data_IF_942393610994
#
_entry.id   IF_942393610994
#
_cell.length_a   1.000
_cell.length_b   1.000
_cell.length_c   1.000
_cell.angle_alpha   90.00
_cell.angle_beta   90.00
_cell.angle_gamma   90.00
#
_symmetry.space_group_name_H-M   'P 1'
#
loop_
_entity.id
_entity.type
_entity.pdbx_description
1 polymer ?
#
# COMPACT_ATOMS: atom_id res chain seq x y z
N UNK A 1 1.12 18.17 -7.80
CA UNK A 1 1.61 17.41 -6.45
C UNK A 1 2.93 16.58 -6.80
N UNK A 2 3.55 16.69 -5.11
CA UNK A 2 4.79 15.27 -5.44
C UNK A 2 4.85 14.54 -4.75
N UNK A 3 4.44 13.18 -4.72
CA UNK A 3 3.89 12.14 -4.41
C UNK A 3 5.31 10.92 -4.49
N UNK A 4 5.82 11.23 -3.21
CA UNK A 4 6.79 10.35 -3.23
C UNK A 4 7.10 8.72 -3.16
N UNK A 5 8.46 7.72 -2.59
CA UNK A 5 8.36 6.56 -2.36
C UNK A 5 8.30 6.29 -0.55
N UNK A 6 7.65 5.40 0.30
CA UNK A 6 7.34 5.24 1.21
C UNK A 6 6.59 6.48 1.89
N UNK A 7 5.44 7.12 1.35
CA UNK A 7 4.37 8.28 1.66
C UNK A 7 3.28 7.14 1.48
N UNK A 8 2.07 7.60 2.85
CA UNK A 8 0.75 7.18 2.70
C UNK A 8 -0.09 7.96 1.95
N UNK A 9 -0.84 8.20 1.32
CA UNK A 9 -1.87 8.79 1.00
C UNK A 9 -3.07 8.45 0.56
N UNK A 10 -3.93 9.19 0.61
CA UNK A 10 -5.56 8.73 0.61
C UNK A 10 -5.63 8.98 -0.47
N UNK A 11 -6.06 8.08 -1.13
CA UNK A 11 -6.25 7.31 -2.92
C UNK A 11 -7.93 7.26 -2.94
N UNK A 12 -8.05 7.27 -4.10
CA UNK A 12 -9.45 7.09 -4.78
C UNK A 12 -9.37 5.40 -5.41
N UNK A 13 -9.80 4.16 -5.32
CA UNK A 13 -9.67 3.24 -5.67
C UNK A 13 -10.73 2.44 -6.69
N UNK A 14 -12.02 3.58 -6.37
CA UNK A 14 -12.82 2.92 -7.73
C UNK A 14 -13.19 3.57 -8.77
N UNK A 15 -13.32 3.36 -9.77
CA UNK A 15 -14.07 2.15 -9.89
C UNK A 15 -13.02 0.76 -9.56
N UNK A 16 -14.14 -0.40 -8.98
CA UNK A 16 -13.48 -1.67 -8.73
C UNK A 16 -14.53 -3.04 -8.98
N UNK A 17 -14.03 -3.84 -9.38
CA UNK A 17 -14.37 -5.26 -9.68
C UNK A 17 -14.08 -6.21 -9.27
N UNK A 18 -15.01 -7.32 -8.20
CA UNK A 18 -15.29 -8.89 -7.48
C UNK A 18 -14.60 -7.92 -6.07
N UNK A 19 -13.57 -8.59 -6.12
CA UNK A 19 -12.39 -8.98 -4.62
C UNK A 19 -11.40 -7.67 -4.65
N UNK A 20 -11.56 -6.65 -5.77
CA UNK A 20 -10.53 -5.44 -5.81
C UNK A 20 -10.56 -4.63 -4.01
N UNK A 21 -10.19 -3.80 -4.07
CA UNK A 21 -10.14 -3.16 -2.82
C UNK A 21 -10.81 -1.99 -3.60
N UNK A 22 -11.34 -1.17 -2.59
CA UNK A 22 -12.24 0.23 -3.67
C UNK A 22 -12.04 0.82 -2.39
N UNK A 23 -12.78 2.26 -3.18
CA UNK A 23 -13.72 3.17 -2.22
C UNK A 23 -12.37 4.29 -1.75
N UNK A 24 -12.15 5.34 -1.07
CA UNK A 24 -11.28 6.01 -0.67
C UNK A 24 -9.98 5.07 0.58
N UNK A 25 -9.30 4.88 0.58
CA UNK A 25 -8.52 4.37 1.35
C UNK A 25 -7.11 5.29 1.15
N UNK A 26 -6.55 4.70 2.32
CA UNK A 26 -4.68 4.90 2.57
C UNK A 26 -3.89 3.87 1.59
N UNK A 27 -3.12 4.30 1.03
CA UNK A 27 -2.08 3.40 0.23
C UNK A 27 -0.93 4.12 0.60
N UNK A 28 0.15 3.00 0.57
CA UNK A 28 1.43 2.82 0.63
C UNK A 28 1.68 3.58 -0.74
N UNK A 29 2.88 4.33 -1.04
CA UNK A 29 3.70 4.32 -2.58
C UNK A 29 4.79 3.50 -2.29
N UNK A 30 5.31 2.89 -3.50
CA UNK A 30 6.20 1.75 -3.63
C UNK A 30 7.35 1.72 -4.51
N UNK A 31 6.64 2.72 -5.59
CA UNK A 31 7.58 2.58 -6.70
C UNK A 31 9.05 3.58 -6.28
N UNK A 32 10.41 3.86 -6.95
CA UNK A 32 11.31 4.34 -6.74
C UNK A 32 10.86 5.94 -7.25
N UNK A 33 11.40 6.94 -6.83
CA UNK A 33 11.33 8.33 -6.99
C UNK A 33 11.89 8.25 -8.35
N UNK A 34 12.88 7.80 -9.15
CA UNK A 34 13.04 7.64 -10.09
C UNK A 34 12.24 7.84 -11.46
N UNK A 35 10.93 7.26 -11.05
CA UNK A 35 9.60 7.73 -12.31
C UNK A 35 9.63 9.29 -12.80
N UNK A 36 10.48 9.79 -12.16
CA UNK A 36 10.17 11.28 -12.30
C UNK A 36 8.66 11.76 -12.56
N UNK A 37 8.23 12.96 -13.64
CA UNK A 37 7.35 12.93 -14.55
C UNK A 37 5.87 12.06 -14.64
N UNK A 38 6.15 11.23 -14.57
CA UNK A 38 4.98 10.41 -15.21
C UNK A 38 4.12 10.41 -14.14
N UNK A 39 2.81 10.15 -14.51
CA UNK A 39 1.60 10.54 -13.57
C UNK A 39 1.06 9.50 -13.55
N UNK A 40 2.02 8.19 -12.76
CA UNK A 40 1.51 7.10 -12.31
C UNK A 40 2.00 6.85 -11.30
N UNK A 41 1.40 6.03 -10.10
CA UNK A 41 2.05 6.08 -8.87
C UNK A 41 1.92 4.49 -8.64
N UNK A 42 2.45 3.05 -8.20
CA UNK A 42 1.98 2.12 -7.42
C UNK A 42 2.52 2.15 -6.28
N UNK A 43 1.11 1.48 -5.50
CA UNK A 43 1.00 1.64 -4.93
C UNK A 43 0.67 0.54 -4.02
N UNK A 44 0.31 0.11 -2.74
CA UNK A 44 -0.37 -0.84 -2.33
C UNK A 44 -1.17 -0.65 -0.91
N UNK A 45 -2.63 -0.68 -0.77
CA UNK A 45 -3.71 -0.12 -0.06
C UNK A 45 -3.87 -0.74 1.32
N UNK A 46 -3.67 0.15 2.16
CA UNK A 46 -4.17 -0.16 3.45
C UNK A 46 -5.59 -0.30 4.07
N UNK A 47 -5.62 -1.32 4.76
CA UNK A 47 -7.41 -1.41 5.25
C UNK A 47 -7.56 -1.57 6.57
N UNK A 48 -8.27 -2.00 7.43
CA UNK A 48 -8.63 -2.15 8.85
C UNK A 48 -7.74 -3.89 8.80
N UNK A 49 -7.19 -4.05 9.79
CA UNK A 49 -6.79 -5.27 10.69
C UNK A 49 -8.20 -6.47 10.94
N UNK A 50 -7.85 -7.30 10.25
CA UNK A 50 -8.56 -8.60 10.83
C UNK A 50 -8.05 -9.67 11.28
N UNK A 51 -7.97 -10.16 12.52
CA UNK A 51 -7.69 -11.55 12.88
C UNK A 51 -6.86 -12.49 12.23
N UNK A 52 -7.93 -12.52 10.68
CA UNK A 52 -7.80 -13.65 10.05
C UNK A 52 -6.50 -13.34 9.07
N UNK A 53 -6.46 -12.33 8.77
CA UNK A 53 -5.12 -11.76 8.18
C UNK A 53 -3.72 -12.26 8.52
N UNK A 54 -3.55 -12.62 10.21
CA UNK A 54 -2.31 -13.16 10.38
C UNK A 54 -2.07 -14.23 9.88
N UNK A 55 -2.56 -15.05 9.16
CA UNK A 55 -2.70 -16.29 8.04
C UNK A 55 -2.61 -15.86 6.83
N UNK A 56 -2.35 -14.70 6.49
CA UNK A 56 -1.79 -14.40 4.98
C UNK A 56 -1.03 -13.82 4.96
N UNK A 57 0.19 -14.54 4.41
CA UNK A 57 1.57 -14.48 4.21
C UNK A 57 1.80 -12.57 3.42
N UNK A 58 0.81 -12.12 2.82
CA UNK A 58 1.39 -11.09 1.92
C UNK A 58 0.64 -9.46 2.69
N UNK A 59 0.17 -9.67 4.01
CA UNK A 59 -1.22 -9.11 4.89
C UNK A 59 0.06 -9.00 5.76
N UNK A 60 0.67 -7.15 5.99
CA UNK A 60 1.43 -6.98 6.63
C UNK A 60 0.57 -5.83 7.89
N UNK A 61 0.78 -6.57 9.44
CA UNK A 61 0.11 -5.40 10.42
C UNK A 61 0.64 -4.16 10.24
N UNK A 62 0.15 -2.89 10.42
CA UNK A 62 1.08 -1.69 10.50
C UNK A 62 -0.51 -1.00 11.79
N UNK A 63 0.70 -0.93 12.62
CA UNK A 63 -0.31 -0.11 13.97
C UNK A 63 0.20 1.15 13.62
N UNK A 64 -0.85 2.32 14.24
CA UNK A 64 -0.68 3.38 13.80
C UNK A 64 0.46 4.36 15.31
N UNK A 65 0.96 5.16 14.86
CA UNK A 65 2.47 6.00 15.11
C UNK A 65 2.25 7.58 14.87
N UNK A 66 2.83 7.94 15.44
CA UNK A 66 3.28 9.83 15.01
C UNK A 66 3.34 9.86 13.49
N UNK A 67 4.84 9.16 12.56
CA UNK A 67 4.83 8.96 11.86
C UNK A 67 3.97 8.77 10.67
N UNK A 68 2.69 8.15 10.45
CA UNK A 68 2.30 7.19 10.04
C UNK A 68 0.91 7.88 9.79
N UNK A 69 0.32 8.25 10.74
CA UNK A 69 -0.65 9.20 11.17
C UNK A 69 -2.18 8.51 10.75
N UNK A 70 -1.95 7.37 10.84
CA UNK A 70 -3.57 6.09 11.07
C UNK A 70 -3.89 6.29 12.10
N UNK A 71 -5.30 5.94 11.88
CA UNK A 71 -6.36 6.09 13.14
C UNK A 71 -6.30 5.04 14.23
N UNK A 72 -6.30 3.75 13.51
CA UNK A 72 -6.35 2.30 14.04
C UNK A 72 -5.06 1.40 13.40
N UNK A 73 -5.45 -0.01 14.27
CA UNK A 73 -4.64 -0.95 13.46
C UNK A 73 -4.93 -1.45 12.12
N UNK A 74 -4.03 -1.36 11.33
CA UNK A 74 -4.40 -1.26 10.16
C UNK A 74 -3.10 -2.61 9.08
N UNK A 75 -3.87 -3.17 8.06
CA UNK A 75 -2.88 -4.08 7.29
C UNK A 75 -2.53 -3.30 6.05
N UNK A 76 -1.91 -3.76 5.58
CA UNK A 76 -1.30 -3.69 4.60
C UNK A 76 -1.33 -4.72 3.59
N UNK A 77 -2.16 -4.50 2.35
CA UNK A 77 -2.41 -5.35 1.13
C UNK A 77 -1.31 -5.59 0.03
N UNK A 78 -0.41 -6.13 0.49
CA UNK A 78 0.74 -6.68 -0.14
C UNK A 78 0.52 -7.42 -1.79
N UNK A 79 -0.41 -7.78 -1.71
CA UNK A 79 -1.16 -9.10 -2.80
C UNK A 79 -1.77 -7.61 -3.89
N UNK A 80 -2.39 -6.59 -3.40
CA UNK A 80 -3.01 -5.75 -4.57
C UNK A 80 -2.41 -4.75 -5.21
N UNK A 81 -0.99 -4.88 -5.45
CA UNK A 81 -0.15 -3.79 -5.57
C UNK A 81 -0.82 -3.39 -7.34
N UNK A 82 -1.17 -1.84 -7.27
CA UNK A 82 -2.09 -1.56 -8.41
C UNK A 82 -0.84 -0.12 -8.33
N UNK A 83 -0.83 0.26 -9.99
CA UNK A 83 -0.06 1.67 -10.72
C UNK A 83 -1.53 2.23 -10.92
N UNK A 84 -1.59 3.29 -10.28
CA UNK A 84 -2.74 4.29 -10.61
C UNK A 84 -2.26 5.51 -10.80
N UNK A 85 -3.30 6.54 -11.46
CA UNK A 85 -2.54 8.09 -12.02
C UNK A 85 -3.08 8.61 -10.83
N UNK A 86 -2.12 9.84 -10.91
CA UNK A 86 -1.76 11.14 -9.92
C UNK A 86 -2.98 11.58 -9.41
N UNK A 87 -4.17 11.63 -10.56
CA UNK A 87 -5.24 12.26 -10.29
C UNK A 87 -6.09 11.27 -9.24
N UNK A 88 -5.72 10.23 -9.05
CA UNK A 88 -6.60 9.39 -7.82
C UNK A 88 -6.15 9.56 -6.58
N UNK A 89 -4.45 10.61 -6.20
CA UNK A 89 -4.49 10.53 -5.15
C UNK A 89 -4.95 12.16 -4.67
N UNK A 90 -5.58 11.84 -3.30
CA UNK A 90 -6.12 13.34 -2.33
C UNK A 90 -5.43 13.51 -1.66
N UNK A 91 -4.94 13.52 -0.80
CA UNK A 91 -4.04 14.05 0.29
C UNK A 91 -3.24 13.18 1.25
N UNK A 92 -1.42 13.32 1.13
CA UNK A 92 -0.77 13.19 2.13
C UNK A 92 -1.13 12.45 3.69
N UNK A 93 -1.06 11.38 3.95
CA UNK A 93 -1.61 11.37 5.01
C UNK A 93 -0.48 11.26 5.93
N UNK A 94 0.84 10.25 5.54
CA UNK A 94 2.00 10.22 6.52
C UNK A 94 3.07 9.54 5.71
N UNK A 95 3.63 9.24 6.10
CA UNK A 95 5.21 8.25 6.00
C UNK A 95 5.60 7.04 6.63
N UNK A 96 5.57 5.72 5.42
CA UNK A 96 6.25 4.36 6.59
C UNK A 96 7.92 4.44 6.18
N UNK A 97 8.49 3.41 7.88
CA UNK A 97 9.57 3.80 7.83
C UNK A 97 10.27 2.29 7.26
N UNK A 98 9.15 1.29 7.15
CA UNK A 98 9.94 0.21 6.74
C UNK A 98 9.37 -0.76 5.15
N UNK A 99 9.69 0.18 4.14
CA UNK A 99 9.54 0.33 3.12
C UNK A 99 9.99 -0.73 2.53
N UNK A 100 11.47 -1.69 2.66
CA UNK A 100 11.86 -2.86 2.38
C UNK A 100 11.44 -3.79 2.68
N UNK A 101 10.63 -4.13 3.61
CA UNK A 101 9.88 -5.32 4.29
C UNK A 101 8.48 -5.46 3.20
N UNK A 102 8.19 -3.99 3.36
CA UNK A 102 7.03 -4.33 1.96
C UNK A 102 6.95 -4.19 0.81
N UNK A 103 8.35 -4.06 0.15
CA UNK A 103 8.81 -4.44 -1.15
C UNK A 103 9.22 -6.10 -1.12
N UNK A 104 9.86 -6.40 0.06
CA UNK A 104 10.25 -7.87 0.31
C UNK A 104 8.68 -9.09 0.34
N UNK A 105 7.85 -8.45 0.54
CA UNK A 105 6.26 -8.86 1.03
C UNK A 105 5.82 -8.99 -0.36
N UNK A 106 6.33 -7.79 -1.24
CA UNK A 106 5.31 -7.93 -3.15
C UNK A 106 6.56 -8.48 -3.31
N UNK A 107 7.27 -8.76 -3.77
CA UNK A 107 8.41 -10.17 -4.17
C UNK A 107 8.15 -11.56 -4.10
N UNK A 108 7.80 -11.64 -2.62
CA UNK A 108 7.24 -12.85 -2.39
C UNK A 108 5.92 -13.40 -3.12
N UNK A 109 5.24 -12.19 -2.92
CA UNK A 109 4.10 -12.98 -4.05
C UNK A 109 4.26 -13.38 -5.53
N UNK A 110 5.16 -12.66 -6.12
CA UNK A 110 5.51 -13.07 -7.29
C UNK A 110 6.32 -13.94 -7.90
N UNK A 111 7.49 -14.68 -6.71
CA UNK A 111 8.88 -15.43 -6.85
C UNK A 111 8.47 -17.05 -6.82
N UNK A 112 8.24 -17.48 -7.20
CA UNK A 112 7.58 -18.99 -7.44
C UNK A 112 8.77 -19.59 -5.79
N UNK A 113 9.97 -19.28 -6.10
CA UNK A 113 10.76 -19.60 -5.38
C UNK A 113 11.02 -19.22 -3.84
N UNK A 114 9.87 -18.74 -3.39
CA UNK A 114 9.99 -17.84 -2.07
C UNK A 114 8.84 -19.02 -1.45
N UNK A 115 8.50 -19.09 -0.09
CA UNK A 115 7.45 -19.77 0.34
C UNK A 115 6.82 -18.89 1.29
N UNK A 116 5.17 -18.57 1.32
CA UNK A 116 4.32 -18.02 1.83
C UNK A 116 3.69 -17.86 2.97
N UNK A 117 4.83 -19.36 4.01
CA UNK A 117 3.69 -19.46 5.23
C UNK A 117 4.30 -19.69 6.08
#
# INVERSE_FOLDING_TARGET
MNINQAEIWLVSFNPTTGQEIGKKRPAIVVNSDHVGKLKLRTVVPITDWKNTYANYPWMMKISPNIENNLSKESAIDCFQVKSLSTDRFIKKIGDVKNIFDIHSTITKTFNPLYKLN
#
